data_IF_751257098226
#
_entry.id   IF_751257098226
#
_cell.length_a   1.000
_cell.length_b   1.000
_cell.length_c   1.000
_cell.angle_alpha   90.00
_cell.angle_beta   90.00
_cell.angle_gamma   90.00
#
_symmetry.space_group_name_H-M   'P 1'
#
loop_
_entity.id
_entity.type
_entity.pdbx_description
1 polymer ?
#
# COMPACT_ATOMS: atom_id res chain seq x y z
N UNK A 1 60.92 -17.27 35.25
CA UNK A 1 60.24 -17.82 33.81
C UNK A 1 59.02 -17.72 33.53
N UNK A 2 58.22 -16.83 32.40
CA UNK A 2 57.35 -16.92 31.51
C UNK A 2 55.72 -17.38 32.75
N UNK A 3 54.68 -16.63 32.47
CA UNK A 3 54.31 -16.06 30.89
C UNK A 3 52.61 -16.71 30.78
N UNK A 4 51.81 -16.53 30.62
CA UNK A 4 50.74 -15.89 29.91
C UNK A 4 49.89 -15.67 29.88
N UNK A 5 48.86 -14.74 30.16
CA UNK A 5 47.42 -14.44 29.55
C UNK A 5 46.48 -15.26 29.65
N UNK A 6 45.31 -14.29 30.48
CA UNK A 6 43.72 -14.67 29.83
C UNK A 6 44.04 -13.23 29.16
N UNK A 7 43.65 -13.96 27.74
CA UNK A 7 42.81 -12.65 26.87
C UNK A 7 41.36 -12.77 27.11
N UNK A 8 40.75 -11.56 26.97
CA UNK A 8 39.66 -11.06 27.54
C UNK A 8 39.09 -11.41 25.87
N UNK A 9 38.39 -11.90 25.76
CA UNK A 9 37.31 -12.26 24.73
C UNK A 9 36.04 -11.39 24.94
N UNK A 10 35.95 -10.25 25.88
CA UNK A 10 35.06 -9.08 25.08
C UNK A 10 34.91 -9.20 24.10
N UNK A 11 34.24 -10.30 23.24
CA UNK A 11 33.25 -9.32 21.86
C UNK A 11 32.37 -7.77 22.33
N UNK A 12 33.40 -7.04 22.14
CA UNK A 12 33.23 -5.60 21.82
C UNK A 12 31.89 -5.87 20.54
N UNK A 13 30.50 -6.15 20.82
CA UNK A 13 29.30 -6.21 19.67
C UNK A 13 29.67 -4.75 19.83
N UNK A 14 30.28 -4.46 18.02
CA UNK A 14 30.11 -2.46 17.74
C UNK A 14 28.86 -2.40 18.18
N UNK A 15 28.37 -1.34 18.39
CA UNK A 15 27.38 -0.56 18.61
C UNK A 15 26.66 -0.63 17.61
N UNK A 16 25.62 -1.69 16.97
CA UNK A 16 24.59 -1.34 16.39
C UNK A 16 23.98 -0.52 16.76
N UNK A 17 23.77 0.55 16.44
CA UNK A 17 22.92 1.37 16.91
C UNK A 17 21.26 1.28 16.13
N UNK A 18 20.33 1.11 16.90
CA UNK A 18 18.78 1.07 16.77
C UNK A 18 18.66 1.34 15.27
N UNK A 19 18.38 0.37 14.64
CA UNK A 19 17.84 1.35 12.96
C UNK A 19 16.04 1.51 13.31
N UNK A 20 15.70 2.42 12.72
CA UNK A 20 14.27 3.45 12.63
C UNK A 20 13.88 2.64 11.35
N UNK A 21 12.52 1.88 11.45
CA UNK A 21 11.78 1.55 10.17
C UNK A 21 10.88 2.32 10.28
N UNK A 22 10.37 3.35 9.56
CA UNK A 22 9.42 4.24 8.84
C UNK A 22 8.36 3.45 8.07
N UNK A 23 6.96 3.07 8.49
CA UNK A 23 6.21 2.92 7.50
C UNK A 23 4.97 3.14 7.15
N UNK A 24 5.45 4.12 5.79
CA UNK A 24 4.62 5.51 5.59
C UNK A 24 3.33 4.82 4.45
N UNK A 25 2.41 5.58 4.88
CA UNK A 25 0.79 5.40 4.23
C UNK A 25 0.38 6.53 4.07
N UNK A 26 -0.88 7.00 3.57
CA UNK A 26 -1.83 8.16 2.70
C UNK A 26 -2.42 8.25 3.89
N UNK A 27 -2.97 7.81 5.27
CA UNK A 27 -3.43 8.23 6.29
C UNK A 27 -4.98 8.41 5.90
N UNK A 28 -5.95 8.10 6.97
CA UNK A 28 -6.93 8.12 6.62
C UNK A 28 -8.05 9.13 7.98
N UNK A 29 -8.95 9.89 8.10
CA UNK A 29 -9.33 10.57 8.97
C UNK A 29 -9.69 9.46 10.24
N UNK A 30 -10.22 9.51 11.13
CA UNK A 30 -10.26 9.26 12.31
C UNK A 30 -11.85 9.02 12.22
N UNK A 31 -12.38 9.78 11.86
CA UNK A 31 -14.15 10.24 11.74
C UNK A 31 -14.78 10.68 11.09
N UNK A 32 -15.95 10.60 10.70
CA UNK A 32 -16.62 11.06 9.71
C UNK A 32 -16.60 13.13 9.74
N UNK A 33 -16.37 13.46 10.91
CA UNK A 33 -16.35 14.95 11.38
C UNK A 33 -14.64 15.81 10.84
N UNK A 34 -14.13 14.82 10.82
CA UNK A 34 -12.66 15.23 10.15
C UNK A 34 -12.20 15.09 8.89
N UNK A 35 -13.41 15.20 8.36
CA UNK A 35 -13.68 14.78 6.86
C UNK A 35 -12.59 16.49 5.84
N UNK A 36 -13.67 17.30 5.99
CA UNK A 36 -13.30 18.58 5.60
C UNK A 36 -11.75 18.61 5.94
N UNK A 37 -11.29 18.31 6.90
CA UNK A 37 -9.57 18.94 7.14
C UNK A 37 -9.09 17.77 6.47
N UNK A 38 -9.24 16.37 6.88
CA UNK A 38 -8.43 15.59 5.97
C UNK A 38 -8.24 16.06 4.12
N UNK A 39 -9.76 15.90 3.60
CA UNK A 39 -9.68 16.60 2.21
C UNK A 39 -8.64 17.40 1.77
N UNK A 40 -9.23 18.90 3.01
CA UNK A 40 -7.99 19.99 2.93
C UNK A 40 -6.19 19.95 3.05
N UNK A 41 -6.32 18.65 3.65
CA UNK A 41 -4.83 18.37 3.73
C UNK A 41 -4.34 17.97 2.21
N UNK A 42 -5.08 17.13 2.04
CA UNK A 42 -4.95 16.07 0.44
C UNK A 42 -4.42 17.45 -0.20
N UNK A 43 -5.18 18.37 -0.65
CA UNK A 43 -5.35 19.95 -1.67
C UNK A 43 -4.16 20.61 -1.46
N UNK A 44 -3.06 20.55 -0.41
CA UNK A 44 -2.20 21.25 0.50
C UNK A 44 -3.00 22.75 0.99
N UNK A 45 -4.05 22.58 1.86
CA UNK A 45 -4.65 23.18 3.09
C UNK A 45 -5.81 23.49 2.41
N UNK A 46 -6.15 23.69 1.25
CA UNK A 46 -7.12 24.51 -0.12
C UNK A 46 -8.27 23.29 0.75
N UNK A 47 -9.90 24.57 1.22
CA UNK A 47 -10.87 23.61 1.08
C UNK A 47 -11.23 23.25 0.25
N UNK A 48 -12.34 22.06 0.22
CA UNK A 48 -13.36 20.92 -0.98
C UNK A 48 -14.29 22.23 -0.60
N UNK A 49 -15.19 21.78 -2.04
CA UNK A 49 -16.88 22.23 -1.82
C UNK A 49 -17.38 21.58 -0.51
N UNK A 50 -18.29 22.03 -0.27
CA UNK A 50 -19.48 21.22 1.23
C UNK A 50 -20.07 19.86 0.27
N UNK A 51 -20.27 20.05 -1.08
CA UNK A 51 -20.85 19.07 -1.67
C UNK A 51 -19.57 17.38 -1.70
N UNK A 52 -18.95 17.97 -1.90
CA UNK A 52 -17.72 16.89 -2.42
C UNK A 52 -17.09 16.31 -0.88
N UNK A 53 -17.65 17.56 0.07
CA UNK A 53 -17.03 16.96 1.72
C UNK A 53 -18.06 16.31 2.21
N UNK A 54 -19.16 16.41 1.56
CA UNK A 54 -20.68 15.00 1.76
C UNK A 54 -20.74 13.66 1.17
N UNK A 55 -19.91 14.02 0.31
CA UNK A 55 -19.96 12.98 -1.18
C UNK A 55 -19.24 11.59 -0.19
N UNK A 56 -17.32 12.28 -0.07
CA UNK A 56 -16.85 11.64 0.96
C UNK A 56 -17.14 11.30 2.07
N UNK A 57 -18.29 12.21 2.95
CA UNK A 57 -18.49 11.81 4.30
C UNK A 57 -19.51 10.71 4.07
N UNK A 58 -20.54 10.85 3.08
CA UNK A 58 -21.11 9.70 2.27
C UNK A 58 -20.17 7.85 2.53
N UNK A 59 -19.62 8.26 1.37
CA UNK A 59 -18.65 7.05 1.36
C UNK A 59 -17.70 6.44 2.59
N UNK A 60 -17.55 7.22 3.46
CA UNK A 60 -17.51 6.56 4.31
C UNK A 60 -17.96 6.50 5.54
N UNK A 61 -19.07 6.80 5.36
CA UNK A 61 -20.48 6.20 6.16
C UNK A 61 -20.94 4.94 5.66
N UNK A 62 -20.76 4.19 4.54
CA UNK A 62 -21.26 3.09 3.87
C UNK A 62 -20.31 2.03 4.31
N UNK A 63 -19.17 2.36 4.86
CA UNK A 63 -18.02 1.69 5.06
C UNK A 63 -17.50 1.50 6.74
N UNK A 64 -18.83 1.77 7.37
CA UNK A 64 -18.55 1.63 8.62
C UNK A 64 -18.02 3.01 9.65
N UNK A 65 -17.90 4.46 9.08
CA UNK A 65 -18.10 5.69 9.41
C UNK A 65 -16.49 5.94 9.78
N UNK A 66 -15.31 5.01 9.22
CA UNK A 66 -13.89 5.48 9.11
C UNK A 66 -13.29 3.96 8.43
N UNK A 67 -12.52 4.81 7.46
CA UNK A 67 -11.14 3.04 6.88
C UNK A 67 -9.99 2.75 7.77
N UNK A 68 -10.50 1.16 7.89
CA UNK A 68 -8.95 0.86 8.90
C UNK A 68 -7.34 1.13 8.56
N UNK A 69 -7.59 1.66 7.36
CA UNK A 69 -6.30 1.83 7.22
C UNK A 69 -5.05 2.34 7.88
N UNK A 70 -5.62 3.40 8.92
CA UNK A 70 -4.35 3.56 9.80
C UNK A 70 -4.09 1.99 10.88
N UNK A 71 -4.92 1.70 11.57
CA UNK A 71 -5.09 0.82 12.00
C UNK A 71 -4.52 -0.50 11.41
N UNK A 72 -4.77 -0.97 10.27
CA UNK A 72 -3.68 -2.12 9.43
C UNK A 72 -1.97 -1.49 9.55
N UNK A 73 -1.75 -0.25 9.71
CA UNK A 73 -0.56 0.27 9.06
C UNK A 73 0.15 0.12 10.41
N UNK A 74 -0.59 0.35 11.73
CA UNK A 74 0.05 0.30 12.96
C UNK A 74 0.12 -1.28 13.22
N UNK A 75 -0.70 -2.15 12.89
CA UNK A 75 -0.72 -3.51 12.65
C UNK A 75 0.76 -4.11 12.29
N UNK A 76 0.57 -3.70 10.91
CA UNK A 76 1.68 -4.24 9.88
C UNK A 76 3.08 -3.60 10.65
N UNK A 77 3.26 -2.61 10.93
CA UNK A 77 4.56 -1.97 11.20
C UNK A 77 5.06 -2.65 12.73
N UNK A 78 3.83 -3.05 13.88
CA UNK A 78 4.39 -3.80 14.75
C UNK A 78 4.73 -5.63 14.25
N UNK A 79 3.94 -6.15 13.53
CA UNK A 79 4.50 -7.47 12.57
C UNK A 79 5.96 -7.42 12.06
N UNK A 80 6.10 -6.26 11.52
CA UNK A 80 7.89 -5.97 10.35
C UNK A 80 8.53 -6.14 11.57
N UNK A 81 8.18 -5.07 12.62
CA UNK A 81 9.54 -4.71 13.90
C UNK A 81 9.67 -6.56 14.39
N UNK A 82 8.60 -7.06 14.44
CA UNK A 82 9.03 -8.38 15.50
C UNK A 82 9.26 -9.69 14.30
N UNK A 83 9.22 -9.49 13.36
CA UNK A 83 10.08 -10.30 12.19
C UNK A 83 11.64 -10.14 11.92
N UNK A 84 11.61 -8.56 11.86
CA UNK A 84 13.15 -7.79 11.91
C UNK A 84 13.94 -8.68 13.17
N UNK A 85 12.92 -7.96 14.46
CA UNK A 85 13.84 -8.70 15.40
C UNK A 85 13.96 -10.42 15.45
N UNK A 86 13.17 -10.82 15.39
CA UNK A 86 13.25 -12.63 15.13
C UNK A 86 14.13 -12.92 14.38
N UNK A 87 14.93 -12.04 13.39
CA UNK A 87 15.96 -12.09 12.33
C UNK A 87 17.30 -11.92 12.68
N UNK A 88 17.24 -11.63 14.02
CA UNK A 88 18.40 -10.71 14.60
C UNK A 88 18.84 -9.17 14.35
N UNK A 89 17.85 -8.50 13.86
CA UNK A 89 18.05 -7.04 13.64
C UNK A 89 17.76 -5.83 15.06
N UNK A 90 18.44 -5.07 15.41
CA UNK A 90 17.91 -4.18 16.70
C UNK A 90 17.10 -3.19 15.77
N UNK A 91 16.15 -3.25 15.67
CA UNK A 91 15.05 -2.22 14.83
C UNK A 91 14.10 -1.90 15.44
N UNK A 92 13.80 -0.40 15.62
CA UNK A 92 12.37 -0.11 15.96
C UNK A 92 11.12 0.60 14.69
N UNK A 93 10.10 0.33 14.59
CA UNK A 93 9.18 0.74 13.84
C UNK A 93 8.44 1.80 14.38
N UNK A 94 7.50 2.51 12.90
CA UNK A 94 7.54 3.97 13.29
C UNK A 94 6.45 4.14 12.04
N UNK A 95 5.20 4.26 11.90
CA UNK A 95 4.07 4.84 11.44
C UNK A 95 4.31 6.40 10.91
N UNK A 96 4.08 6.94 9.82
CA UNK A 96 4.38 8.34 9.08
C UNK A 96 2.98 8.46 8.22
N UNK A 97 2.15 8.81 8.63
CA UNK A 97 1.13 9.17 7.35
C UNK A 97 0.71 10.51 7.05
N UNK A 98 0.76 10.45 4.90
CA UNK A 98 1.06 11.80 4.87
C UNK A 98 0.10 12.49 4.69
N UNK A 99 -1.13 12.51 4.90
CA UNK A 99 -2.15 13.17 4.89
C UNK A 99 -3.20 13.04 5.70
N UNK A 100 -2.93 12.19 6.97
CA UNK A 100 -3.23 12.41 8.43
C UNK A 100 -2.47 11.90 9.59
N UNK A 101 -2.80 11.62 10.54
CA UNK A 101 -1.84 11.70 11.86
C UNK A 101 -1.63 9.84 12.21
N UNK A 102 -0.88 9.44 12.67
CA UNK A 102 0.57 10.39 13.35
C UNK A 102 1.17 10.45 11.71
N UNK A 103 1.51 11.98 11.79
CA UNK A 103 2.19 12.81 10.55
C UNK A 103 3.52 12.21 10.18
N UNK A 104 4.13 11.88 9.09
CA UNK A 104 5.37 11.91 8.72
C UNK A 104 6.37 13.17 9.41
N UNK A 105 6.21 14.09 10.11
CA UNK A 105 7.11 15.14 10.45
C UNK A 105 6.92 14.69 12.33
N UNK A 106 5.49 14.24 12.67
CA UNK A 106 5.46 13.51 14.31
C UNK A 106 6.48 12.34 14.23
N UNK A 107 6.24 11.66 13.36
CA UNK A 107 6.97 10.10 13.69
C UNK A 107 8.20 10.70 13.29
N UNK A 108 9.01 11.44 12.82
CA UNK A 108 10.46 11.88 12.30
C UNK A 108 11.08 12.59 13.87
N UNK A 109 10.13 13.74 14.77
CA UNK A 109 10.13 13.84 15.43
C UNK A 109 10.52 13.04 16.64
N UNK A 110 9.59 11.83 16.68
CA UNK A 110 9.59 10.75 17.21
C UNK A 110 10.69 10.02 17.44
N UNK A 111 11.30 9.85 16.33
CA UNK A 111 12.21 9.18 15.85
C UNK A 111 13.49 9.57 16.64
N UNK A 112 13.29 10.99 16.55
CA UNK A 112 14.91 12.00 17.06
C UNK A 112 15.05 11.24 18.38
N UNK A 113 13.63 12.31 19.08
CA UNK A 113 13.53 12.01 20.19
C UNK A 113 14.15 10.42 21.11
N UNK A 114 13.93 9.78 20.20
CA UNK A 114 14.38 7.96 20.75
C UNK A 114 15.97 8.06 20.32
N UNK A 115 16.54 8.72 19.96
CA UNK A 115 17.86 8.83 19.33
C UNK A 115 18.20 7.94 18.46
N UNK A 116 17.27 7.89 17.36
CA UNK A 116 17.07 7.29 15.94
C UNK A 116 18.27 8.42 15.11
N UNK A 117 19.18 7.10 14.63
CA UNK A 117 20.20 7.77 13.79
C UNK A 117 20.38 7.32 12.40
N UNK A 118 19.85 6.18 11.82
CA UNK A 118 19.83 5.59 10.71
C UNK A 118 18.82 5.48 10.64
N UNK A 119 17.61 5.44 9.14
CA UNK A 119 16.49 5.26 9.14
C UNK A 119 16.04 4.07 7.74
N UNK A 120 15.13 2.98 7.84
CA UNK A 120 14.67 3.20 6.22
C UNK A 120 12.75 3.65 6.21
N UNK A 121 13.05 4.61 5.09
CA UNK A 121 12.03 4.49 4.84
C UNK A 121 11.10 3.97 3.57
N UNK A 122 9.71 3.13 4.49
CA UNK A 122 8.80 2.16 3.41
C UNK A 122 7.59 2.57 3.25
N UNK A 123 7.48 3.19 1.89
CA UNK A 123 6.18 2.89 1.99
C UNK A 123 5.26 1.77 1.18
N UNK A 124 3.79 1.90 1.73
CA UNK A 124 2.84 0.89 1.99
C UNK A 124 2.00 1.19 0.51
N UNK A 125 2.72 0.80 -0.40
CA UNK A 125 1.93 0.68 -1.43
C UNK A 125 3.73 0.29 -2.44
N UNK A 126 3.53 -0.95 -2.98
CA UNK A 126 4.87 -2.09 -3.55
C UNK A 126 5.38 -1.29 -4.84
N UNK A 127 4.32 -0.49 -5.73
CA UNK A 127 4.77 0.33 -7.00
C UNK A 127 5.50 1.51 -6.83
N UNK A 128 6.48 1.83 -7.22
CA UNK A 128 7.07 3.06 -7.16
C UNK A 128 6.78 4.41 -8.07
N UNK A 129 5.92 5.00 -7.85
CA UNK A 129 6.00 6.20 -8.58
C UNK A 129 6.47 7.88 -7.74
N UNK A 130 6.60 8.33 -8.89
CA UNK A 130 7.26 9.82 -8.95
C UNK A 130 5.80 11.37 -8.13
N UNK A 131 4.71 10.32 -8.67
CA UNK A 131 3.62 11.09 -8.02
C UNK A 131 2.87 10.10 -6.72
N UNK A 132 3.68 9.30 -6.18
CA UNK A 132 3.11 8.12 -5.08
C UNK A 132 4.64 8.68 -3.69
N UNK A 133 5.66 7.34 -4.36
CA UNK A 133 6.64 7.07 -3.24
C UNK A 133 7.45 8.18 -3.21
N UNK A 134 7.98 9.04 -4.32
CA UNK A 134 8.73 10.20 -3.87
C UNK A 134 8.14 11.52 -3.22
N UNK A 135 6.68 11.22 -3.21
CA UNK A 135 6.32 12.76 -2.43
C UNK A 135 5.98 12.00 -1.08
N UNK A 136 5.66 10.91 -1.03
CA UNK A 136 6.45 10.37 0.74
C UNK A 136 7.64 10.75 1.25
N UNK A 137 8.61 10.50 0.53
CA UNK A 137 10.05 10.70 0.58
C UNK A 137 10.70 12.14 0.59
N UNK A 138 9.50 12.79 0.08
CA UNK A 138 9.75 14.73 0.23
C UNK A 138 9.74 15.45 1.28
N UNK A 139 8.51 14.32 2.22
CA UNK A 139 7.59 14.36 3.19
C UNK A 139 8.55 14.16 4.60
N UNK A 140 9.48 13.34 4.25
CA UNK A 140 10.48 12.77 5.07
C UNK A 140 11.49 14.09 4.87
N UNK A 141 12.15 14.16 4.05
CA UNK A 141 13.32 15.29 3.77
C UNK A 141 12.27 16.74 4.23
N UNK A 142 11.09 17.15 4.11
CA UNK A 142 10.79 17.95 4.76
C UNK A 142 10.78 18.39 6.07
N UNK A 143 10.15 17.10 6.47
CA UNK A 143 10.13 16.77 7.92
C UNK A 143 11.55 17.10 8.58
N UNK A 144 12.52 16.26 8.38
CA UNK A 144 14.16 16.53 8.86
C UNK A 144 14.25 17.60 9.04
N UNK A 145 14.12 18.28 7.88
CA UNK A 145 14.36 20.30 8.01
C UNK A 145 13.04 20.79 9.33
N UNK A 146 12.19 20.98 9.29
CA UNK A 146 11.28 21.13 10.21
C UNK A 146 11.61 20.65 11.67
N UNK A 147 11.99 19.48 11.83
CA UNK A 147 12.30 19.15 13.08
C UNK A 147 14.12 19.35 13.43
N UNK A 148 14.50 19.73 12.77
CA UNK A 148 16.45 19.96 12.57
C UNK A 148 16.86 18.25 13.25
N UNK A 149 16.21 17.79 12.47
CA UNK A 149 17.18 15.98 12.53
C UNK A 149 17.73 15.58 11.71
N UNK A 150 19.05 15.18 11.84
CA UNK A 150 20.33 14.71 11.09
C UNK A 150 19.97 12.96 11.11
N UNK A 151 18.85 12.69 10.87
CA UNK A 151 18.43 10.87 10.64
C UNK A 151 18.45 11.43 9.33
N UNK A 152 19.69 9.56 8.87
CA UNK A 152 20.19 9.72 7.38
C UNK A 152 19.02 8.37 7.52
N UNK A 153 18.38 8.71 6.26
CA UNK A 153 17.42 7.67 5.53
C UNK A 153 17.84 7.10 4.20
N UNK A 154 18.09 5.78 4.47
CA UNK A 154 17.69 5.26 3.13
C UNK A 154 16.33 4.64 2.79
N UNK A 155 15.89 4.49 1.62
CA UNK A 155 14.37 4.57 1.07
C UNK A 155 14.41 2.64 0.38
N UNK A 156 12.99 2.29 0.88
CA UNK A 156 13.00 1.32 -0.56
C UNK A 156 11.84 2.19 -1.64
N UNK A 157 12.37 2.21 -2.50
CA UNK A 157 11.47 2.88 -3.66
C UNK A 157 10.35 1.22 -4.11
N UNK A 158 10.89 0.35 -4.54
CA UNK A 158 10.06 -0.35 -5.51
C UNK A 158 10.24 -2.02 -4.57
N UNK A 159 8.95 -2.64 -4.07
CA UNK A 159 9.08 -3.82 -3.43
C UNK A 159 8.14 -4.61 -3.94
N UNK A 160 7.26 -4.22 -5.38
CA UNK A 160 6.02 -5.12 -6.06
C UNK A 160 7.10 -6.78 -6.87
N UNK A 161 8.50 -6.62 -7.05
CA UNK A 161 8.74 -8.03 -7.62
C UNK A 161 9.18 -8.74 -6.56
N UNK A 162 9.23 -8.10 -4.93
CA UNK A 162 9.01 -9.53 -4.22
C UNK A 162 8.85 -10.54 -4.16
N UNK A 163 9.61 -11.74 -3.90
CA UNK A 163 8.99 -13.04 -4.26
C UNK A 163 7.51 -13.78 -3.14
N UNK A 164 8.00 -12.75 -1.85
CA UNK A 164 7.21 -13.38 -0.80
C UNK A 164 5.95 -12.05 -0.90
N UNK A 165 5.58 -11.37 -1.78
CA UNK A 165 4.78 -10.09 -1.86
C UNK A 165 4.04 -10.85 -3.14
N UNK A 166 4.31 -11.55 -4.49
CA UNK A 166 3.97 -12.32 -5.36
C UNK A 166 3.56 -13.39 -4.95
N UNK A 167 3.98 -14.12 -3.96
CA UNK A 167 3.75 -15.74 -3.18
C UNK A 167 2.02 -15.03 -2.91
N UNK A 168 2.18 -13.64 -1.32
CA UNK A 168 0.96 -13.80 -0.92
C UNK A 168 -0.05 -13.45 -1.70
N UNK A 169 0.04 -12.35 -2.91
CA UNK A 169 -1.41 -12.02 -3.51
C UNK A 169 -1.52 -13.27 -4.36
N UNK A 170 -0.83 -13.65 -4.81
CA UNK A 170 -1.34 -15.29 -5.34
C UNK A 170 -2.47 -15.89 -5.09
N UNK A 171 -1.54 -16.15 -3.72
CA UNK A 171 -2.36 -16.97 -2.80
C UNK A 171 -4.09 -16.29 -2.56
N UNK A 172 -3.73 -15.10 -2.60
CA UNK A 172 -5.40 -14.29 -2.62
C UNK A 172 -6.23 -14.61 -3.40
N UNK A 173 -5.53 -14.10 -4.89
CA UNK A 173 -6.21 -14.45 -6.14
C UNK A 173 -6.85 -15.79 -6.06
N UNK A 174 -5.83 -17.14 -5.84
CA UNK A 174 -6.32 -18.58 -5.86
C UNK A 174 -7.54 -18.63 -5.05
N UNK A 175 -7.20 -18.35 -3.46
CA UNK A 175 -8.98 -18.01 -2.61
C UNK A 175 -9.90 -17.11 -3.03
N UNK A 176 -9.62 -16.25 -3.79
CA UNK A 176 -10.66 -15.45 -4.34
C UNK A 176 -11.33 -16.08 -5.85
N UNK A 177 -10.35 -16.93 -6.53
CA UNK A 177 -10.87 -17.82 -8.32
C UNK A 177 -11.98 -18.72 -7.05
N UNK A 178 -11.90 -19.70 -5.77
CA UNK A 178 -12.31 -20.25 -5.01
C UNK A 178 -13.64 -20.18 -4.11
N UNK A 179 -13.81 -18.86 -4.80
CA UNK A 179 -15.46 -19.06 -4.39
C UNK A 179 -15.96 -18.66 -4.97
N UNK A 180 -15.74 -18.97 -6.46
CA UNK A 180 -16.82 -19.42 -7.66
C UNK A 180 -16.52 -20.59 -7.78
N UNK A 181 -18.44 -20.81 -8.21
CA UNK A 181 -18.52 -22.42 -8.84
C UNK A 181 -17.60 -23.23 -9.83
N UNK A 182 -17.12 -24.18 -9.74
CA UNK A 182 -16.20 -24.70 -10.62
C UNK A 182 -16.07 -24.37 -11.86
N UNK A 183 -16.93 -24.82 -12.71
CA UNK A 183 -17.05 -24.02 -13.90
C UNK A 183 -17.11 -22.43 -14.05
N UNK A 184 -17.74 -21.95 -13.24
CA UNK A 184 -17.94 -20.82 -12.99
C UNK A 184 -16.36 -19.43 -13.19
N UNK A 185 -15.67 -20.66 -11.93
CA UNK A 185 -14.44 -20.39 -11.85
C UNK A 185 -13.00 -20.31 -13.53
N UNK A 186 -13.11 -21.56 -13.74
CA UNK A 186 -12.50 -21.44 -15.30
C UNK A 186 -12.85 -20.30 -16.12
N UNK A 187 -13.96 -19.52 -15.90
CA UNK A 187 -14.47 -19.04 -17.22
C UNK A 187 -14.20 -17.16 -16.63
N UNK A 188 -13.93 -17.21 -15.28
CA UNK A 188 -14.17 -15.99 -14.54
C UNK A 188 -12.78 -15.34 -15.38
N UNK A 189 -13.12 -13.81 -15.28
CA UNK A 189 -11.84 -13.01 -15.63
C UNK A 189 -11.73 -12.26 -14.35
N UNK A 190 -10.00 -12.54 -14.46
CA UNK A 190 -9.46 -11.88 -12.92
C UNK A 190 -9.13 -10.47 -13.92
N UNK A 191 -9.53 -9.16 -13.07
CA UNK A 191 -9.05 -8.18 -13.28
C UNK A 191 -8.07 -8.00 -12.07
N UNK A 192 -6.97 -7.33 -12.50
CA UNK A 192 -5.64 -6.86 -11.25
C UNK A 192 -6.19 -5.12 -11.86
N UNK A 193 -6.27 -4.52 -10.31
CA UNK A 193 -6.51 -2.83 -10.36
C UNK A 193 -5.58 -2.10 -9.25
N UNK A 194 -5.40 -0.87 -9.39
CA UNK A 194 -4.54 0.16 -8.66
C UNK A 194 -5.26 1.24 -8.80
N UNK A 195 -4.60 2.25 -7.84
CA UNK A 195 -5.23 3.32 -7.60
C UNK A 195 -4.90 3.76 -9.14
N UNK A 196 -5.55 4.89 -10.19
CA UNK A 196 -5.06 5.39 -11.15
C UNK A 196 -4.46 6.75 -10.56
N UNK A 197 -3.56 6.97 -11.62
CA UNK A 197 -2.58 8.26 -11.54
C UNK A 197 -2.59 9.58 -13.01
N UNK A 198 -2.77 10.19 -12.69
CA UNK A 198 -2.29 11.16 -14.18
C UNK A 198 -1.68 10.83 -15.03
N UNK A 199 -2.24 10.72 -16.31
CA UNK A 199 -1.63 10.07 -17.40
C UNK A 199 -0.02 10.28 -18.03
N UNK A 200 0.12 11.60 -17.72
CA UNK A 200 1.15 12.20 -17.71
C UNK A 200 2.59 12.15 -17.36
N UNK A 201 2.43 10.86 -15.97
CA UNK A 201 3.71 10.50 -15.56
C UNK A 201 3.97 9.46 -17.01
N UNK A 202 3.68 9.18 -17.56
CA UNK A 202 4.06 7.97 -19.01
C UNK A 202 5.05 9.00 -19.66
N UNK A 203 4.57 10.19 -19.63
CA UNK A 203 5.79 11.40 -20.34
C UNK A 203 6.87 11.44 -19.26
N UNK A 204 6.94 11.72 -18.09
CA UNK A 204 7.70 11.35 -17.19
C UNK A 204 8.57 10.12 -16.61
N UNK A 205 8.54 9.63 -17.75
CA UNK A 205 9.30 7.91 -17.83
C UNK A 205 8.99 7.50 -16.03
N UNK A 206 7.54 7.64 -16.12
CA UNK A 206 7.62 6.42 -14.05
C UNK A 206 7.03 5.36 -14.42
N UNK A 207 8.02 4.93 -13.73
CA UNK A 207 7.87 3.65 -13.79
C UNK A 207 6.56 2.29 -13.20
N UNK A 208 5.32 3.32 -12.54
CA UNK A 208 4.51 2.84 -12.03
C UNK A 208 3.12 2.08 -13.44
N UNK A 209 3.21 1.84 -14.49
CA UNK A 209 1.87 1.02 -15.03
C UNK A 209 2.91 0.30 -15.57
N UNK A 210 4.56 0.08 -15.73
CA UNK A 210 5.04 -0.99 -15.98
C UNK A 210 5.19 -1.89 -15.05
N UNK A 211 5.10 -1.49 -13.42
CA UNK A 211 5.64 -2.26 -12.38
C UNK A 211 4.37 -3.06 -11.90
N UNK A 212 3.37 -2.46 -12.17
CA UNK A 212 1.95 -2.56 -11.84
C UNK A 212 1.79 -4.17 -12.83
N UNK A 213 2.09 -3.98 -13.88
CA UNK A 213 1.66 -4.69 -15.51
C UNK A 213 2.35 -6.40 -14.82
N UNK A 214 3.86 -5.50 -14.83
CA UNK A 214 4.70 -6.96 -14.50
C UNK A 214 4.61 -7.71 -13.10
N UNK A 215 4.06 -6.85 -12.06
CA UNK A 215 3.39 -7.79 -10.96
C UNK A 215 2.58 -8.62 -11.16
N UNK A 216 1.21 -7.87 -11.86
CA UNK A 216 0.26 -8.59 -12.17
C UNK A 216 0.59 -9.88 -12.90
N UNK A 217 1.70 -9.67 -14.28
CA UNK A 217 2.16 -10.76 -14.65
C UNK A 217 2.86 -11.85 -14.37
N UNK A 218 3.30 -11.45 -13.20
CA UNK A 218 4.22 -12.41 -11.97
C UNK A 218 3.31 -13.20 -10.92
N UNK A 219 2.45 -12.73 -11.03
CA UNK A 219 1.18 -13.62 -9.96
C UNK A 219 0.19 -14.09 -11.06
N UNK A 220 0.20 -13.98 -11.96
CA UNK A 220 -0.50 -15.18 -12.92
C UNK A 220 0.68 -15.98 -13.71
N UNK A 221 1.97 -15.83 -13.57
CA UNK A 221 2.71 -16.54 -13.39
C UNK A 221 2.97 -17.86 -12.66
N UNK A 222 2.27 -17.38 -11.43
CA UNK A 222 2.49 -18.47 -9.77
C UNK A 222 1.31 -19.04 -10.05
N UNK A 223 -0.02 -18.52 -10.38
CA UNK A 223 -0.84 -19.18 -10.75
C UNK A 223 -1.35 -20.23 -11.48
N UNK A 224 -0.73 -20.18 -12.73
CA UNK A 224 -0.83 -20.62 -13.67
C UNK A 224 -1.62 -19.97 -14.77
N UNK A 225 -2.64 -20.73 -15.66
CA UNK A 225 -3.33 -20.63 -16.87
C UNK A 225 -4.88 -19.62 -16.30
N UNK A 226 -4.56 -18.36 -16.43
CA UNK A 226 -5.59 -17.69 -16.09
C UNK A 226 -5.94 -16.28 -17.08
N UNK A 227 -7.29 -16.31 -17.18
CA UNK A 227 -8.06 -15.00 -18.36
C UNK A 227 -7.82 -13.69 -17.04
N UNK A 228 -7.04 -13.40 -17.84
CA UNK A 228 -6.85 -11.65 -17.06
C UNK A 228 -6.49 -10.14 -17.46
N UNK A 229 -6.87 -9.12 -16.92
CA UNK A 229 -6.53 -8.02 -17.52
C UNK A 229 -5.97 -7.08 -16.55
N UNK A 230 -5.36 -5.83 -16.92
CA UNK A 230 -5.63 -4.58 -15.97
C UNK A 230 -6.47 -3.75 -16.23
N UNK A 231 -6.56 -3.04 -14.97
CA UNK A 231 -7.52 -2.08 -14.44
C UNK A 231 -7.05 -0.98 -13.77
N UNK A 232 -7.54 0.71 -13.67
CA UNK A 232 -7.08 1.40 -12.81
C UNK A 232 -8.59 1.64 -11.85
N UNK A 233 -8.40 2.06 -10.99
CA UNK A 233 -9.51 3.07 -10.01
C UNK A 233 -9.10 3.71 -9.63
N UNK A 234 -10.30 4.89 -8.54
CA UNK A 234 -10.11 5.90 -7.93
C UNK A 234 -9.72 6.98 -8.79
N UNK A 235 -10.11 7.20 -10.15
CA UNK A 235 -9.40 8.63 -10.82
C UNK A 235 -10.20 9.69 -10.56
N UNK A 236 -9.74 10.49 -9.93
CA UNK A 236 -9.87 12.32 -9.98
C UNK A 236 -10.44 12.76 -10.88
N UNK A 237 -11.87 13.36 -10.77
CA UNK A 237 -12.62 14.10 -11.60
C UNK A 237 -12.18 15.41 -11.96
N UNK A 238 -10.56 15.74 -12.35
CA UNK A 238 -9.67 16.44 -12.50
C UNK A 238 -9.56 17.22 -13.86
N UNK A 239 -10.16 16.81 -15.27
CA UNK A 239 -10.46 16.87 -16.31
C UNK A 239 -8.90 17.01 -17.15
N UNK A 240 -8.06 16.65 -16.15
CA UNK A 240 -6.97 15.62 -17.15
C UNK A 240 -7.21 14.86 -17.35
N UNK A 241 -6.45 13.78 -18.41
CA UNK A 241 -6.29 12.35 -18.56
C UNK A 241 -6.09 11.63 -17.53
N UNK A 242 -6.46 10.43 -16.87
CA UNK A 242 -5.53 9.68 -16.13
C UNK A 242 -5.21 7.98 -16.76
N UNK A 243 -4.44 7.25 -16.42
CA UNK A 243 -4.13 5.97 -16.24
C UNK A 243 -5.49 5.31 -16.87
N UNK A 244 -5.61 4.05 -17.87
CA UNK A 244 -7.00 3.67 -17.64
C UNK A 244 -6.63 2.41 -18.33
N UNK A 245 -7.59 1.46 -18.70
CA UNK A 245 -9.21 1.65 -18.30
C UNK A 245 -9.45 1.40 -16.95
N UNK A 246 -10.44 2.35 -16.68
CA UNK A 246 -10.99 2.67 -15.26
C UNK A 246 -12.19 1.49 -15.13
N UNK A 247 -12.24 0.93 -13.80
CA UNK A 247 -12.49 -0.16 -13.36
C UNK A 247 -14.18 -0.08 -13.57
N UNK A 248 -15.02 1.02 -13.17
CA UNK A 248 -16.23 1.29 -13.55
C UNK A 248 -16.75 0.84 -15.01
N UNK A 249 -15.69 1.61 -15.96
CA UNK A 249 -16.15 0.91 -17.34
C UNK A 249 -15.43 -0.50 -17.99
N UNK A 250 -14.74 -1.22 -17.28
CA UNK A 250 -14.21 -2.26 -17.58
C UNK A 250 -15.42 -3.42 -17.26
N UNK A 251 -15.66 -3.60 -15.82
CA UNK A 251 -17.02 -4.59 -15.67
C UNK A 251 -18.34 -4.43 -17.18
N UNK A 252 -19.26 -3.05 -17.03
CA UNK A 252 -20.47 -3.57 -18.13
C UNK A 252 -19.94 -3.77 -19.73
N UNK A 253 -18.31 -3.50 -20.06
CA UNK A 253 -17.73 -3.89 -21.30
C UNK A 253 -16.89 -5.45 -21.35
N UNK A 254 -17.04 -5.73 -19.61
CA UNK A 254 -16.92 -7.50 -19.62
C UNK A 254 -18.33 -8.26 -19.59
N UNK A 255 -19.24 -7.48 -19.54
CA UNK A 255 -20.59 -7.98 -19.40
C UNK A 255 -20.78 -8.29 -20.86
N UNK A 256 -20.71 -6.82 -21.48
CA UNK A 256 -21.52 -6.69 -23.15
C UNK A 256 -20.31 -7.87 -23.60
N UNK A 257 -19.36 -8.38 -23.15
CA UNK A 257 -18.26 -9.22 -23.66
C UNK A 257 -18.15 -10.85 -23.18
N UNK A 258 -19.90 -11.12 -23.21
CA UNK A 258 -20.43 -12.26 -21.99
C UNK A 258 -19.39 -13.06 -21.24
N UNK A 259 -18.74 -12.29 -20.38
CA UNK A 259 -18.35 -12.67 -19.60
C UNK A 259 -19.54 -12.39 -17.82
N UNK A 260 -19.59 -13.78 -17.07
CA UNK A 260 -20.56 -13.31 -16.25
C UNK A 260 -19.98 -13.82 -14.87
N UNK A 261 -18.61 -13.58 -14.64
CA UNK A 261 -18.13 -13.99 -13.69
C UNK A 261 -16.90 -13.03 -13.29
N UNK A 262 -16.37 -12.57 -12.75
CA UNK A 262 -15.24 -11.45 -12.22
C UNK A 262 -15.04 -11.37 -11.17
N UNK A 263 -13.19 -11.83 -11.12
CA UNK A 263 -12.71 -11.45 -9.85
C UNK A 263 -11.58 -10.34 -9.56
N UNK A 264 -12.19 -9.68 -9.12
CA UNK A 264 -11.14 -7.98 -8.97
C UNK A 264 -10.48 -8.49 -7.95
N UNK A 265 -8.81 -8.13 -7.94
CA UNK A 265 -7.66 -8.15 -7.21
C UNK A 265 -7.06 -6.82 -7.37
N UNK A 266 -7.39 -5.95 -6.18
CA UNK A 266 -6.52 -4.53 -6.15
C UNK A 266 -4.96 -4.79 -5.35
N UNK A 267 -4.27 -4.84 -6.41
CA UNK A 267 -2.28 -5.22 -6.13
C UNK A 267 -2.03 -4.41 -5.99
N UNK A 268 -2.48 -3.29 -6.78
CA UNK A 268 -1.79 -1.72 -6.08
C UNK A 268 -2.07 -0.79 -4.55
N UNK A 269 -2.52 -1.99 -3.71
CA UNK A 269 -2.72 -1.60 -2.53
C UNK A 269 -2.99 -2.98 -1.34
N UNK A 270 -2.31 -2.88 0.08
CA UNK A 270 -2.04 -4.10 1.11
C UNK A 270 -2.89 -4.06 1.71
N UNK A 271 -3.62 -3.67 2.41
CA UNK A 271 -4.89 -3.70 3.32
C UNK A 271 -6.21 -3.13 3.24
N UNK A 272 -6.99 -3.47 3.57
CA UNK A 272 -8.71 -2.53 2.96
C UNK A 272 -8.61 -1.27 3.44
N UNK A 273 -8.59 -0.51 2.77
CA UNK A 273 -9.07 1.33 3.11
C UNK A 273 -10.58 1.66 2.35
N UNK A 274 -10.82 2.83 1.86
CA UNK A 274 -11.80 3.22 1.05
C UNK A 274 -11.66 2.73 -0.20
N UNK A 275 -10.63 3.33 -0.99
CA UNK A 275 -10.45 2.78 -2.46
C UNK A 275 -11.18 1.19 -2.73
N UNK A 276 -11.13 0.23 -1.42
CA UNK A 276 -11.12 -1.31 -1.47
C UNK A 276 -12.67 -1.29 -1.32
N UNK A 277 -13.02 -0.79 0.14
CA UNK A 277 -14.13 -1.31 0.84
C UNK A 277 -15.66 -0.61 0.22
N UNK A 278 -15.22 0.98 -0.40
CA UNK A 278 -16.14 1.52 -1.05
C UNK A 278 -16.14 1.40 -2.46
N UNK A 279 -15.23 1.95 -3.33
CA UNK A 279 -15.43 1.79 -5.09
C UNK A 279 -15.05 0.32 -4.96
N UNK A 280 -14.84 -0.48 -4.68
CA UNK A 280 -14.99 -2.25 -5.14
C UNK A 280 -16.20 -2.53 -4.62
N UNK A 281 -15.90 -2.65 -3.40
CA UNK A 281 -17.16 -3.54 -2.27
C UNK A 281 -18.56 -2.98 -2.37
N UNK A 282 -18.74 -2.01 -2.78
CA UNK A 282 -20.07 -0.95 -2.75
C UNK A 282 -20.04 -0.82 -4.66
N UNK A 283 -19.25 0.27 -5.05
CA UNK A 283 -19.20 1.02 -6.66
C UNK A 283 -19.42 -0.11 -7.48
N UNK A 284 -18.18 -0.95 -7.46
CA UNK A 284 -18.31 -2.03 -8.46
C UNK A 284 -19.16 -2.95 -8.40
N UNK A 285 -19.38 -3.84 -7.00
CA UNK A 285 -20.40 -4.60 -6.80
C UNK A 285 -21.93 -3.78 -6.98
N UNK A 286 -22.40 -2.84 -7.24
CA UNK A 286 -23.78 -2.40 -7.57
C UNK A 286 -23.58 -2.16 -9.20
N UNK A 287 -22.43 -1.71 -9.86
CA UNK A 287 -22.26 -1.80 -11.15
C UNK A 287 -22.37 -3.44 -11.68
N UNK A 288 -21.82 -4.48 -11.14
CA UNK A 288 -21.82 -6.13 -11.45
C UNK A 288 -23.21 -6.30 -11.43
N UNK A 289 -24.23 -5.98 -10.42
CA UNK A 289 -25.74 -6.56 -10.41
C UNK A 289 -25.98 -5.59 -11.12
N UNK A 290 -26.43 -4.68 -11.60
CA UNK A 290 -26.70 -3.55 -12.70
C UNK A 290 -26.72 -4.46 -14.16
N UNK A 291 -25.33 -5.14 -14.27
CA UNK A 291 -25.25 -5.67 -15.50
C UNK A 291 -25.45 -7.63 -15.73
N UNK A 292 -25.81 -7.89 -14.39
CA UNK A 292 -26.19 -9.20 -14.07
C UNK A 292 -24.96 -10.04 -14.15
N UNK A 293 -23.93 -9.59 -13.64
CA UNK A 293 -22.57 -10.00 -13.30
C UNK A 293 -22.33 -10.30 -11.81
N UNK A 294 -21.65 -12.07 -11.32
CA UNK A 294 -21.51 -12.07 -10.21
C UNK A 294 -19.75 -11.38 -10.15
N UNK A 295 -19.54 -9.91 -9.39
CA UNK A 295 -18.55 -10.07 -9.31
C UNK A 295 -17.64 -10.47 -7.65
N UNK A 296 -16.35 -11.33 -7.58
CA UNK A 296 -15.71 -10.85 -6.27
C UNK A 296 -14.59 -10.10 -5.91
N UNK A 297 -14.16 -9.86 -4.88
CA UNK A 297 -13.14 -9.41 -4.60
C UNK A 297 -12.33 -9.99 -3.73
N UNK A 298 -10.76 -10.29 -4.16
CA UNK A 298 -9.35 -10.87 -3.28
C UNK A 298 -9.46 -10.40 -2.13
N UNK A 299 -9.08 -11.23 -0.79
CA UNK A 299 -9.07 -10.48 0.32
C UNK A 299 -7.69 -9.61 0.31
N UNK A 300 -7.87 -8.26 1.03
CA UNK A 300 -6.29 -7.67 0.94
C UNK A 300 -5.31 -8.19 1.90
N UNK A 301 -3.94 -8.08 1.85
CA UNK A 301 -3.13 -8.82 2.42
C UNK A 301 -3.63 -8.18 4.07
N UNK A 302 -3.57 -7.15 4.17
CA UNK A 302 -3.54 -6.57 6.12
C UNK A 302 -2.26 -7.34 6.52
N UNK A 303 -2.26 -7.77 7.42
CA UNK A 303 -1.69 -8.63 8.39
C UNK A 303 -1.18 -9.94 7.88
N UNK A 304 -1.37 -10.59 6.83
CA UNK A 304 -1.23 -11.94 6.55
C UNK A 304 0.31 -11.87 6.73
N UNK A 305 0.98 -12.99 7.25
CA UNK A 305 2.55 -13.67 7.92
C UNK A 305 3.41 -13.49 6.19
N UNK A 306 3.04 -13.86 5.28
CA UNK A 306 3.59 -13.90 3.87
C UNK A 306 3.93 -12.65 3.73
N UNK A 307 2.98 -11.72 3.52
CA UNK A 307 2.66 -10.18 3.41
C UNK A 307 4.27 -9.85 4.02
N UNK A 308 3.56 -9.90 5.09
CA UNK A 308 4.77 -9.43 6.62
C UNK A 308 6.04 -9.62 6.17
N UNK A 309 6.24 -10.68 6.06
CA UNK A 309 7.86 -11.38 5.66
C UNK A 309 8.05 -10.39 4.21
N UNK A 310 7.56 -10.26 3.30
CA UNK A 310 7.80 -9.83 2.02
C UNK A 310 8.55 -7.67 2.75
N UNK A 311 7.12 -7.51 3.43
CA UNK A 311 8.15 -6.34 4.10
C UNK A 311 8.96 -5.97 4.51
N UNK A 312 9.37 -7.32 5.74
CA UNK A 312 10.73 -7.08 5.88
C UNK A 312 11.49 -7.44 5.56
N UNK A 313 11.65 -8.27 3.73
CA UNK A 313 12.17 -8.59 3.25
C UNK A 313 13.02 -7.44 2.39
N UNK A 314 12.20 -6.19 1.91
CA UNK A 314 12.20 -5.10 1.50
C UNK A 314 13.21 -4.18 2.10
N UNK A 315 12.79 -4.61 3.70
CA UNK A 315 13.92 -3.38 4.35
C UNK A 315 14.84 -3.70 4.88
N UNK A 316 15.10 -5.04 4.69
CA UNK A 316 16.40 -5.69 4.80
C UNK A 316 17.26 -5.65 3.68
N UNK A 317 17.03 -5.77 2.59
CA UNK A 317 17.83 -5.34 1.68
C UNK A 317 18.03 -3.74 1.24
N UNK A 318 17.91 -3.09 2.06
CA UNK A 318 18.82 -1.81 2.22
C UNK A 318 18.76 -1.25 3.16
N UNK A 319 19.02 -2.46 4.55
CA UNK A 319 19.94 -2.38 6.42
C UNK A 319 21.36 -2.22 5.42
#
# INVERSE_FOLDING_TARGET
MCGNWLILCMNIRRDEKIIGVLLMAYGSPDSLDDMAAYLSDIRGGRPMSPEFVAEFRSRYAQIGGRSPLNERTFEQAGHVEAVLKKRGRDVKAYTGMRHWKPRIVEAVAKMQGDGVEKAVGIVMAPHYSRMSTRLYQQKVEDALKEVGSDIEFAYVNSWCDQPRLIEAQAAKVRAGLERFPEDARRKAKVVFSAHSLPARLLKMGDPYDDELKRNAQAIVDRLGPVDWMFSYQSAAHTGEPWLGPQIEDVIPALASGNYRDVLVSPIGFVCDHVEVLYDIDIGCQEIAQRCGMRLERTEMMNSDSVFIEAVADAVEEVI
#
